data_IF_516679181624
#
_entry.id   IF_516679181624
#
_cell.length_a   1.000
_cell.length_b   1.000
_cell.length_c   1.000
_cell.angle_alpha   90.00
_cell.angle_beta   90.00
_cell.angle_gamma   90.00
#
_symmetry.space_group_name_H-M   'P 1'
#
loop_
_entity.id
_entity.type
_entity.pdbx_description
1 polymer ?
#
# COMPACT_ATOMS: atom_id res chain seq x y z
N UNK A 1 31.92 -1.96 16.25
CA UNK A 1 31.39 -0.64 16.77
C UNK A 1 31.42 0.36 16.31
N UNK A 2 30.24 0.55 16.24
CA UNK A 2 29.73 1.93 15.38
C UNK A 2 30.33 3.06 15.76
N UNK A 3 30.47 3.97 14.73
CA UNK A 3 31.40 5.30 15.39
C UNK A 3 29.63 5.97 16.43
N UNK A 4 30.81 6.65 17.30
CA UNK A 4 29.80 7.50 18.12
C UNK A 4 29.80 9.00 17.81
N UNK A 5 28.66 9.80 18.02
CA UNK A 5 28.37 11.37 17.41
C UNK A 5 29.69 12.27 18.55
N UNK A 6 30.58 12.95 17.99
CA UNK A 6 31.38 13.73 18.87
C UNK A 6 29.90 14.40 19.41
N UNK A 7 29.75 14.82 20.58
CA UNK A 7 29.02 16.16 21.66
C UNK A 7 29.64 17.54 22.06
N UNK A 8 31.46 17.11 21.41
CA UNK A 8 31.73 18.78 21.44
C UNK A 8 33.21 18.96 20.46
N UNK A 9 33.32 20.16 19.44
CA UNK A 9 33.70 20.16 18.58
C UNK A 9 35.17 19.73 19.24
N UNK A 10 35.85 18.93 18.42
CA UNK A 10 37.71 18.11 18.84
C UNK A 10 38.65 19.01 17.87
N UNK A 11 37.73 19.71 16.55
CA UNK A 11 38.60 20.45 15.61
C UNK A 11 38.97 19.37 13.99
N UNK A 12 38.87 17.68 14.50
CA UNK A 12 38.94 16.58 13.45
C UNK A 12 37.96 16.87 12.57
N UNK A 13 38.29 16.69 11.22
CA UNK A 13 37.68 16.43 10.15
C UNK A 13 36.51 15.55 10.33
N UNK A 14 35.22 15.36 9.82
CA UNK A 14 34.15 14.50 9.58
C UNK A 14 34.49 13.24 9.26
N UNK A 15 34.35 12.44 10.51
CA UNK A 15 34.50 11.00 10.75
C UNK A 15 36.09 10.40 10.99
N UNK A 16 36.53 11.21 11.25
CA UNK A 16 37.92 11.19 11.88
C UNK A 16 38.19 11.48 13.78
N UNK A 17 38.45 9.70 14.16
CA UNK A 17 38.76 9.85 15.06
C UNK A 17 40.18 9.07 15.44
N UNK A 18 40.60 9.76 16.42
CA UNK A 18 41.74 9.08 17.51
C UNK A 18 41.07 8.26 18.22
N UNK A 19 42.06 6.87 18.05
CA UNK A 19 42.05 5.83 18.56
C UNK A 19 43.43 5.12 18.99
N UNK A 20 43.55 4.59 20.08
CA UNK A 20 45.14 3.82 20.09
C UNK A 20 46.24 4.81 19.48
N UNK A 21 45.99 6.08 19.89
CA UNK A 21 47.34 6.55 19.29
C UNK A 21 47.29 7.23 17.74
N UNK A 22 46.27 6.70 17.29
CA UNK A 22 45.90 7.17 15.80
C UNK A 22 44.93 7.63 15.22
N UNK A 23 45.22 8.62 14.20
CA UNK A 23 43.85 9.29 13.96
C UNK A 23 43.15 7.83 12.57
N UNK A 24 42.30 7.80 12.62
CA UNK A 24 41.25 6.72 12.13
C UNK A 24 39.86 7.53 11.19
N UNK A 25 40.02 7.37 9.64
CA UNK A 25 38.54 7.93 9.04
C UNK A 25 37.80 6.76 9.29
N UNK A 26 36.65 6.67 9.59
CA UNK A 26 35.39 5.52 9.50
C UNK A 26 34.76 6.05 8.16
N UNK A 27 35.03 5.15 6.83
CA UNK A 27 34.53 4.99 5.71
C UNK A 27 33.23 4.72 5.19
N UNK A 28 32.66 6.13 4.69
CA UNK A 28 31.57 6.04 4.57
C UNK A 28 30.35 5.00 3.87
N UNK A 29 31.01 4.16 3.21
CA UNK A 29 30.49 3.22 2.63
C UNK A 29 30.11 1.88 3.24
N UNK A 30 31.09 1.25 3.79
CA UNK A 30 31.20 0.22 4.69
C UNK A 30 30.94 0.22 6.10
N UNK A 31 31.16 1.54 6.66
CA UNK A 31 31.78 2.14 8.17
C UNK A 31 33.20 1.01 8.40
N UNK A 32 34.21 1.18 7.50
CA UNK A 32 35.27 0.34 7.70
C UNK A 32 36.31 1.19 7.94
N UNK A 33 36.83 1.35 9.34
CA UNK A 33 37.83 2.06 9.98
C UNK A 33 39.68 1.81 9.36
N UNK A 34 39.52 2.97 8.81
CA UNK A 34 41.22 2.92 7.94
C UNK A 34 41.71 3.77 9.03
N UNK A 35 43.25 3.07 9.05
CA UNK A 35 44.07 4.22 10.06
C UNK A 35 44.62 5.11 8.78
N UNK A 36 44.76 6.35 9.26
CA UNK A 36 45.55 6.98 8.34
C UNK A 36 46.68 7.60 8.91
N UNK A 37 47.11 8.25 10.21
CA UNK A 37 48.28 7.99 10.69
C UNK A 37 48.77 7.95 11.89
N UNK A 38 49.87 8.18 12.60
CA UNK A 38 50.01 8.32 14.39
C UNK A 38 49.44 9.52 14.81
N UNK A 39 49.25 10.17 15.79
CA UNK A 39 48.84 11.05 16.28
C UNK A 39 50.15 12.18 16.77
N UNK A 40 51.62 11.53 16.44
CA UNK A 40 52.52 12.13 16.70
C UNK A 40 53.14 12.84 14.96
N UNK A 41 52.36 11.68 14.44
CA UNK A 41 52.99 12.18 12.61
C UNK A 41 52.67 13.62 12.60
N UNK A 42 51.41 14.08 13.15
CA UNK A 42 50.76 15.34 13.26
C UNK A 42 49.87 15.58 12.47
N UNK A 43 49.16 17.06 12.17
CA UNK A 43 47.87 16.97 11.47
C UNK A 43 47.92 16.69 9.73
N UNK A 44 49.08 17.60 9.25
CA UNK A 44 49.25 17.62 8.28
C UNK A 44 49.18 16.40 7.68
N UNK A 45 50.06 15.22 7.99
CA UNK A 45 50.05 13.80 7.42
C UNK A 45 49.04 12.85 7.81
N UNK A 46 47.63 13.50 8.30
CA UNK A 46 46.90 12.87 8.45
C UNK A 46 45.71 13.13 7.14
N UNK A 47 45.77 14.97 7.17
CA UNK A 47 45.17 15.37 6.12
C UNK A 47 45.19 15.13 4.76
N UNK A 48 46.57 15.01 4.79
CA UNK A 48 47.18 14.17 3.42
C UNK A 48 46.49 12.83 2.60
N UNK A 49 46.61 11.90 4.02
CA UNK A 49 46.54 10.55 4.14
C UNK A 49 44.77 10.13 4.00
N UNK A 50 43.88 11.52 4.45
CA UNK A 50 42.31 11.42 4.58
C UNK A 50 42.30 11.64 3.18
N UNK A 51 42.81 12.86 2.50
CA UNK A 51 42.98 13.11 0.65
C UNK A 51 42.81 12.16 0.21
N UNK A 52 44.23 11.54 0.19
CA UNK A 52 44.07 10.16 -0.32
C UNK A 52 43.28 9.17 -0.53
N UNK A 53 43.07 8.74 0.79
CA UNK A 53 41.98 7.91 0.82
C UNK A 53 40.58 8.27 0.26
N UNK A 54 40.13 9.88 0.93
CA UNK A 54 38.93 9.84 0.05
C UNK A 54 39.22 9.90 -1.57
N UNK A 55 40.27 10.49 -2.21
CA UNK A 55 40.34 10.23 -3.38
C UNK A 55 40.44 8.84 -4.13
N UNK A 56 40.78 7.47 -3.64
CA UNK A 56 40.97 6.35 -4.20
C UNK A 56 39.04 5.91 -3.82
N UNK A 57 38.03 6.98 -3.24
CA UNK A 57 36.86 6.55 -2.96
C UNK A 57 36.02 7.16 -4.30
N UNK A 58 36.60 8.59 -4.55
CA UNK A 58 36.10 9.50 -5.92
C UNK A 58 36.73 8.80 -6.96
N UNK A 59 37.83 8.66 -6.89
CA UNK A 59 38.15 8.25 -8.61
C UNK A 59 38.02 6.65 -9.27
N UNK A 60 36.81 6.40 -8.44
CA UNK A 60 36.28 5.02 -8.98
C UNK A 60 34.87 4.92 -9.42
N UNK A 61 33.66 5.99 -9.31
CA UNK A 61 32.46 6.53 -9.55
C UNK A 61 32.28 7.56 -10.30
N UNK A 62 31.55 7.07 -11.76
CA UNK A 62 30.81 8.30 -12.22
C UNK A 62 29.29 8.52 -11.07
N UNK A 63 29.32 8.00 -9.88
CA UNK A 63 28.18 8.14 -9.28
C UNK A 63 28.83 8.96 -7.67
N UNK A 64 27.71 10.15 -7.54
CA UNK A 64 27.73 10.69 -6.45
C UNK A 64 27.13 10.19 -5.06
N UNK A 65 27.87 10.75 -4.27
CA UNK A 65 27.34 9.94 -2.58
C UNK A 65 25.96 9.78 -2.30
N UNK A 66 25.21 10.43 -3.08
CA UNK A 66 23.90 10.35 -2.76
C UNK A 66 23.31 9.09 -3.13
N UNK A 67 23.78 8.52 -4.49
CA UNK A 67 23.49 7.64 -5.11
C UNK A 67 23.75 5.95 -4.81
N UNK A 68 25.09 6.66 -4.18
CA UNK A 68 26.20 5.43 -3.67
C UNK A 68 25.17 4.82 -1.91
N UNK A 69 25.18 5.78 -1.51
CA UNK A 69 24.20 6.02 -0.22
C UNK A 69 22.71 4.77 -0.28
N UNK A 70 21.98 5.61 -1.16
CA UNK A 70 20.68 5.05 -1.69
C UNK A 70 21.03 3.58 -2.01
N UNK A 71 22.14 2.91 -2.46
CA UNK A 71 22.13 1.41 -2.98
C UNK A 71 22.54 0.94 -1.45
N UNK A 72 23.47 1.27 -0.94
CA UNK A 72 23.67 0.56 0.14
C UNK A 72 22.78 0.77 1.90
N UNK A 73 21.55 1.60 1.44
CA UNK A 73 19.75 1.37 2.06
C UNK A 73 19.42 0.26 1.44
N UNK A 74 19.22 0.14 0.64
CA UNK A 74 18.52 -0.60 -0.08
C UNK A 74 18.85 -2.22 -0.25
N UNK A 75 20.06 -2.13 -0.26
CA UNK A 75 21.08 -3.52 0.13
C UNK A 75 20.27 -3.77 1.73
N UNK A 76 20.72 -3.33 2.34
CA UNK A 76 20.11 -3.71 4.13
C UNK A 76 18.67 -3.40 4.24
N UNK A 77 17.78 -2.76 3.31
CA UNK A 77 15.97 -2.88 3.90
C UNK A 77 15.34 -3.13 2.99
N UNK A 78 16.31 -3.76 1.62
CA UNK A 78 15.09 -4.48 1.10
C UNK A 78 14.21 -5.72 1.29
N UNK A 79 15.02 -6.26 2.25
CA UNK A 79 14.84 -7.77 2.69
C UNK A 79 13.21 -7.51 3.61
N UNK A 80 13.15 -6.31 3.83
CA UNK A 80 12.37 -6.02 5.19
C UNK A 80 10.79 -5.45 4.81
N UNK A 81 11.03 -4.89 3.13
CA UNK A 81 9.76 -4.66 2.63
C UNK A 81 8.82 -6.07 2.54
N UNK A 82 7.64 -6.07 2.59
CA UNK A 82 6.66 -6.78 1.96
C UNK A 82 6.61 -6.83 0.60
N UNK A 83 6.93 -8.53 0.12
CA UNK A 83 7.35 -9.57 -0.70
C UNK A 83 6.56 -8.44 -1.89
N UNK A 84 5.00 -8.19 -1.63
CA UNK A 84 4.48 -7.49 -2.75
C UNK A 84 4.62 -5.81 -3.11
N UNK A 85 5.48 -5.44 -2.42
CA UNK A 85 5.96 -4.14 -2.89
C UNK A 85 7.37 -3.75 -2.79
N UNK A 86 8.04 -4.85 -3.00
CA UNK A 86 9.72 -5.25 -2.35
C UNK A 86 10.31 -4.72 -3.98
N UNK A 87 9.47 -5.60 -5.40
CA UNK A 87 10.26 -4.99 -6.59
C UNK A 87 9.78 -3.39 -6.83
N UNK A 88 8.69 -2.91 -6.52
CA UNK A 88 8.45 -1.72 -6.37
C UNK A 88 9.14 -0.67 -5.74
N UNK A 89 9.60 -0.79 -4.74
CA UNK A 89 10.34 -0.17 -4.10
C UNK A 89 12.39 -0.05 -4.50
N UNK A 90 12.05 -1.41 -4.44
CA UNK A 90 14.03 -1.53 -5.39
C UNK A 90 14.03 -0.72 -6.28
N UNK A 91 12.79 -0.96 -7.75
CA UNK A 91 12.27 0.41 -8.97
C UNK A 91 12.51 1.51 -8.47
N UNK A 92 12.11 2.45 -7.65
CA UNK A 92 11.98 3.65 -7.03
C UNK A 92 13.31 3.97 -6.30
N UNK A 93 13.70 3.23 -5.08
CA UNK A 93 15.41 3.97 -4.89
C UNK A 93 16.22 3.51 -6.65
N UNK A 94 15.73 2.70 -7.39
CA UNK A 94 16.51 2.97 -8.56
C UNK A 94 16.40 4.17 -9.19
N UNK A 95 15.22 4.52 -9.29
CA UNK A 95 14.87 6.05 -9.68
C UNK A 95 15.28 7.05 -9.20
N UNK A 96 15.61 7.15 -7.88
CA UNK A 96 16.70 8.14 -6.92
C UNK A 96 18.14 8.29 -7.01
N UNK A 97 18.09 6.99 -7.31
CA UNK A 97 19.71 6.78 -7.67
C UNK A 97 19.96 7.55 -9.18
N UNK A 98 19.33 7.23 -9.67
CA UNK A 98 19.24 7.97 -11.28
C UNK A 98 19.21 9.62 -11.39
N UNK A 99 17.81 10.03 -10.54
CA UNK A 99 18.10 11.16 -10.47
C UNK A 99 19.20 12.24 -9.69
N UNK A 100 19.58 11.47 -8.89
CA UNK A 100 20.66 12.31 -7.76
C UNK A 100 22.12 11.33 -8.23
N UNK A 101 22.23 10.99 -9.33
CA UNK A 101 23.45 10.11 -9.97
C UNK A 101 24.67 11.01 -9.55
N UNK A 102 25.05 12.44 -9.68
CA UNK A 102 25.86 13.09 -9.85
C UNK A 102 25.70 13.95 -8.26
N UNK A 103 25.25 13.64 -7.69
CA UNK A 103 25.06 14.78 -6.39
C UNK A 103 25.68 14.09 -5.00
N UNK A 104 26.44 14.81 -4.54
CA UNK A 104 26.27 14.52 -3.16
C UNK A 104 25.39 14.54 -2.17
N UNK A 105 25.34 13.68 -1.09
CA UNK A 105 24.20 13.56 -0.37
C UNK A 105 23.83 14.74 0.54
N UNK A 106 25.08 15.68 0.70
CA UNK A 106 24.46 17.10 1.58
C UNK A 106 24.09 17.90 0.33
N UNK A 107 24.52 18.01 -0.66
CA UNK A 107 24.19 19.04 -1.71
C UNK A 107 22.56 18.64 -2.04
N UNK A 108 22.16 17.69 -1.49
CA UNK A 108 20.06 17.21 -1.69
C UNK A 108 19.56 18.62 -0.47
N UNK A 109 19.34 19.34 -0.77
CA UNK A 109 18.68 20.43 -0.37
C UNK A 109 16.86 20.10 -0.10
N UNK A 110 16.08 21.00 0.86
CA UNK A 110 14.72 20.38 0.60
C UNK A 110 13.86 21.15 -0.65
N UNK A 111 14.75 21.79 -1.50
CA UNK A 111 14.15 22.51 -2.47
C UNK A 111 14.51 21.24 -3.96
N UNK A 112 15.53 20.70 -4.06
CA UNK A 112 16.04 19.56 -4.58
C UNK A 112 15.07 18.55 -4.58
N UNK A 113 14.53 17.93 -3.26
CA UNK A 113 13.65 16.73 -2.99
C UNK A 113 12.43 17.29 -3.60
N UNK A 114 12.21 18.34 -3.37
CA UNK A 114 10.83 18.61 -3.64
C UNK A 114 10.69 18.79 -5.20
N UNK A 115 11.73 19.38 -5.90
CA UNK A 115 11.73 19.32 -7.45
C UNK A 115 11.36 17.94 -8.20
N UNK A 116 12.48 17.22 -7.45
CA UNK A 116 12.02 15.29 -8.00
C UNK A 116 11.23 15.03 -7.63
N UNK A 117 9.84 15.41 -6.18
CA UNK A 117 9.08 14.56 -6.33
C UNK A 117 7.82 15.38 -7.58
N UNK A 118 7.92 16.50 -7.67
CA UNK A 118 6.84 17.48 -8.58
C UNK A 118 7.12 17.00 -9.84
N UNK A 119 8.51 17.13 -10.08
CA UNK A 119 8.88 17.22 -11.77
C UNK A 119 8.40 15.53 -11.94
N UNK A 120 8.92 14.05 -11.30
CA UNK A 120 8.64 12.96 -11.79
C UNK A 120 7.13 12.90 -11.32
N UNK A 121 6.39 13.45 -10.84
CA UNK A 121 4.87 12.80 -10.59
C UNK A 121 4.19 14.10 -9.91
N UNK A 122 3.74 14.71 -11.41
CA UNK A 122 3.17 16.45 -11.02
C UNK A 122 1.83 15.99 -10.46
N UNK A 123 0.91 15.12 -11.32
CA UNK A 123 -0.15 15.06 -10.74
C UNK A 123 -0.35 13.49 -10.27
N UNK A 124 -0.02 12.76 -9.56
CA UNK A 124 0.59 11.95 -8.94
C UNK A 124 0.53 11.97 -7.51
N UNK A 125 0.05 13.06 -6.90
CA UNK A 125 -0.03 12.98 -5.37
C UNK A 125 0.57 11.71 -4.25
N UNK A 126 -0.49 10.50 -4.48
CA UNK A 126 -0.03 9.30 -3.77
C UNK A 126 1.47 9.09 -4.27
N UNK A 127 1.54 9.16 -5.04
CA UNK A 127 3.39 8.89 -5.39
C UNK A 127 3.99 9.86 -4.88
N UNK A 128 3.65 11.03 -4.88
CA UNK A 128 4.42 12.13 -4.56
C UNK A 128 4.49 11.70 -2.94
N UNK A 129 3.36 11.32 -2.05
CA UNK A 129 3.49 11.09 -0.79
C UNK A 129 4.21 10.44 -0.52
N UNK A 130 4.04 8.66 -1.02
CA UNK A 130 5.18 7.46 -0.10
C UNK A 130 6.60 7.84 -0.89
N UNK A 131 6.71 8.55 -2.17
CA UNK A 131 8.33 8.65 -2.19
C UNK A 131 8.77 9.79 -1.06
N UNK A 132 7.84 10.96 -0.92
CA UNK A 132 8.35 11.76 0.62
C UNK A 132 9.16 10.87 1.47
N UNK A 133 7.61 9.92 2.00
CA UNK A 133 7.90 8.83 3.13
C UNK A 133 8.93 8.38 3.16
N UNK A 134 9.30 7.88 1.63
CA UNK A 134 10.52 7.14 1.98
C UNK A 134 11.61 7.58 1.65
N UNK A 135 12.02 8.85 1.18
CA UNK A 135 12.95 9.68 0.82
C UNK A 135 13.55 10.09 2.44
N UNK A 136 12.42 10.48 3.32
CA UNK A 136 12.03 10.94 5.05
C UNK A 136 13.31 9.65 5.90
N UNK A 137 12.52 8.67 5.07
CA UNK A 137 13.29 7.58 6.21
C UNK A 137 14.62 6.98 5.58
N UNK A 138 15.05 7.59 4.27
CA UNK A 138 16.52 6.91 3.86
C UNK A 138 17.18 8.04 4.49
N UNK A 139 16.57 9.62 4.36
CA UNK A 139 17.49 10.82 4.78
C UNK A 139 17.54 10.68 6.25
N UNK A 140 16.90 10.21 7.18
CA UNK A 140 16.73 9.83 8.64
C UNK A 140 17.92 8.70 8.99
N UNK A 141 18.15 7.41 8.30
CA UNK A 141 18.98 6.56 8.48
C UNK A 141 20.50 7.28 7.92
N UNK A 142 20.23 8.26 6.75
CA UNK A 142 21.70 9.25 6.77
C UNK A 142 21.95 9.97 7.80
N UNK A 143 21.25 10.43 8.30
CA UNK A 143 21.53 11.46 9.53
C UNK A 143 21.93 10.97 11.02
N UNK A 144 21.24 9.25 10.99
CA UNK A 144 21.62 8.21 12.57
C UNK A 144 23.03 8.09 12.07
N UNK A 145 24.08 8.00 10.92
CA UNK A 145 25.20 7.35 10.03
C UNK A 145 26.13 8.68 10.12
N UNK A 146 25.63 9.85 10.16
CA UNK A 146 26.11 11.16 9.87
C UNK A 146 26.76 11.00 8.62
N UNK A 147 25.86 10.74 7.99
CA UNK A 147 26.02 11.13 6.06
C UNK A 147 25.14 12.67 5.66
N UNK A 148 24.45 13.60 6.73
CA UNK A 148 24.04 14.61 6.35
C UNK A 148 23.21 14.64 7.79
N UNK A 149 23.57 16.27 8.42
CA UNK A 149 22.78 16.78 9.11
C UNK A 149 21.93 16.99 9.54
N UNK A 150 21.11 17.24 8.51
CA UNK A 150 19.54 17.74 8.60
C UNK A 150 18.67 16.25 8.04
N UNK A 151 17.47 16.26 7.74
CA UNK A 151 16.43 16.05 6.89
C UNK A 151 16.18 16.42 5.86
N UNK A 152 16.82 16.50 5.08
CA UNK A 152 16.03 17.57 3.87
C UNK A 152 14.14 17.77 3.92
N UNK A 153 14.08 16.33 3.92
CA UNK A 153 12.49 16.08 3.67
C UNK A 153 11.29 16.55 4.66
N UNK A 154 11.91 17.30 5.54
CA UNK A 154 11.23 18.02 7.07
C UNK A 154 10.34 19.15 6.60
N UNK A 155 10.89 19.90 5.72
CA UNK A 155 10.25 21.38 5.52
C UNK A 155 9.09 21.03 4.45
N UNK A 156 8.94 19.93 3.81
CA UNK A 156 8.16 19.89 2.55
C UNK A 156 7.44 19.09 2.56
N UNK A 157 6.18 20.33 2.34
CA UNK A 157 4.44 20.14 2.96
C UNK A 157 4.01 19.23 0.90
N UNK A 158 3.00 18.70 1.40
CA UNK A 158 2.42 17.75 -0.16
C UNK A 158 0.86 18.20 0.17
N UNK A 159 -0.21 18.48 -0.70
CA UNK A 159 -1.32 18.71 -0.69
C UNK A 159 -1.76 17.09 0.03
N UNK A 160 -2.84 17.36 1.10
CA UNK A 160 -3.65 16.14 1.47
C UNK A 160 -4.03 15.32 0.77
N UNK A 161 -4.54 13.91 -0.06
CA UNK A 161 -5.25 13.45 -0.72
C UNK A 161 -6.68 13.79 -0.41
N UNK A 162 -7.31 13.59 -1.49
CA UNK A 162 -8.77 14.13 -0.95
C UNK A 162 -9.49 12.77 -0.68
N UNK A 163 -10.07 12.56 0.25
CA UNK A 163 -10.75 11.41 0.68
C UNK A 163 -11.66 10.98 0.08
N UNK A 164 -11.90 9.69 -0.58
CA UNK A 164 -13.31 9.17 -1.26
C UNK A 164 -14.34 9.22 -1.02
N UNK A 165 -14.99 9.87 -1.66
CA UNK A 165 -16.56 9.89 -1.07
C UNK A 165 -17.38 8.93 -1.68
N UNK A 166 -17.09 8.07 -2.03
CA UNK A 166 -17.84 7.24 -3.46
C UNK A 166 -18.57 5.91 -2.60
N UNK A 167 -20.18 6.11 -2.38
CA UNK A 167 -21.01 4.97 -2.44
C UNK A 167 -21.91 4.40 -3.78
N UNK A 168 -21.26 3.02 -3.68
CA UNK A 168 -22.75 2.55 -4.48
C UNK A 168 -24.10 2.56 -4.49
N UNK A 169 -24.96 3.06 -5.26
CA UNK A 169 -26.62 2.91 -4.76
C UNK A 169 -26.91 1.33 -4.99
N UNK A 170 -28.00 1.28 -4.59
CA UNK A 170 -28.54 0.10 -4.49
C UNK A 170 -28.60 -0.83 -6.17
N UNK A 171 -29.61 -0.25 -6.89
CA UNK A 171 -29.43 -0.35 -7.98
C UNK A 171 -29.03 -0.39 -9.13
N UNK A 172 -27.64 0.34 -8.66
CA UNK A 172 -26.26 0.36 -9.34
C UNK A 172 -25.44 -0.68 -9.03
N UNK A 173 -26.06 -1.41 -7.93
CA UNK A 173 -24.80 -2.20 -7.23
C UNK A 173 -25.35 -3.56 -8.05
N UNK A 174 -26.62 -3.86 -7.75
CA UNK A 174 -27.88 -4.98 -8.37
C UNK A 174 -26.86 -4.85 -9.96
N UNK A 175 -27.15 -3.88 -11.03
CA UNK A 175 -27.20 -3.78 -11.99
C UNK A 175 -25.52 -4.34 -12.34
N UNK A 176 -24.66 -4.11 -11.60
CA UNK A 176 -23.02 -4.19 -11.63
C UNK A 176 -23.28 -6.19 -11.34
N UNK A 177 -24.15 -6.38 -10.62
CA UNK A 177 -23.80 -7.50 -10.02
C UNK A 177 -24.95 -8.92 -11.39
N UNK A 178 -25.94 -8.23 -11.88
CA UNK A 178 -26.45 -8.69 -13.04
C UNK A 178 -25.17 -8.88 -14.40
N UNK A 179 -24.70 -7.72 -14.62
CA UNK A 179 -23.81 -7.32 -15.57
C UNK A 179 -22.42 -8.43 -15.32
N UNK A 180 -22.08 -9.04 -14.18
CA UNK A 180 -20.84 -10.17 -13.95
C UNK A 180 -21.40 -11.26 -14.02
N UNK A 181 -22.72 -11.96 -14.39
CA UNK A 181 -23.31 -12.77 -14.56
C UNK A 181 -23.76 -13.13 -15.76
N UNK A 182 -24.64 -12.19 -16.70
CA UNK A 182 -24.88 -12.21 -17.98
C UNK A 182 -24.71 -10.70 -18.87
N UNK A 183 -24.66 -11.24 -20.15
CA UNK A 183 -24.43 -9.88 -21.16
C UNK A 183 -25.63 -9.89 -21.90
N UNK A 184 -26.29 -8.80 -23.31
CA UNK A 184 -26.46 -9.27 -24.17
C UNK A 184 -25.93 -9.01 -25.31
N UNK A 185 -26.08 -9.22 -26.43
CA UNK A 185 -25.91 -9.27 -27.88
C UNK A 185 -26.27 -9.29 -28.43
N UNK A 186 -26.34 -8.15 -29.99
CA UNK A 186 -26.99 -8.58 -31.30
C UNK A 186 -26.17 -9.21 -31.74
N UNK A 187 -27.47 -9.94 -32.53
CA UNK A 187 -26.79 -11.49 -33.88
C UNK A 187 -27.55 -11.46 -34.67
N UNK A 188 -27.02 -11.12 -35.80
CA UNK A 188 -28.31 -10.93 -37.25
C UNK A 188 -28.45 -12.82 -37.66
N UNK A 189 -29.58 -13.20 -37.16
CA UNK A 189 -29.56 -14.84 -37.51
C UNK A 189 -31.22 -14.81 -38.82
N UNK A 190 -30.72 -15.50 -39.54
CA UNK A 190 -31.72 -15.49 -40.79
C UNK A 190 -32.17 -13.99 -41.94
N UNK A 191 -31.01 -12.89 -41.41
CA UNK A 191 -31.54 -11.45 -41.84
C UNK A 191 -31.97 -10.66 -40.70
N UNK A 192 -32.46 -11.40 -39.93
CA UNK A 192 -33.24 -10.39 -38.74
C UNK A 192 -32.23 -10.18 -37.82
N UNK A 193 -32.48 -9.15 -36.88
CA UNK A 193 -31.46 -8.50 -35.68
C UNK A 193 -31.86 -8.88 -34.47
N UNK A 194 -31.52 -10.11 -33.73
CA UNK A 194 -32.22 -10.91 -32.61
C UNK A 194 -31.12 -10.61 -31.25
N UNK A 195 -31.48 -10.10 -30.18
CA UNK A 195 -30.28 -10.02 -29.11
C UNK A 195 -30.75 -11.40 -28.43
N UNK A 196 -29.42 -12.12 -27.87
CA UNK A 196 -28.93 -13.24 -27.28
C UNK A 196 -28.37 -12.63 -26.09
N UNK A 197 -29.36 -13.18 -24.99
CA UNK A 197 -28.43 -13.47 -23.46
C UNK A 197 -27.43 -14.67 -23.58
N UNK A 198 -26.74 -13.82 -23.02
CA UNK A 198 -25.28 -15.15 -23.24
C UNK A 198 -24.79 -14.79 -21.49
N UNK A 199 -23.95 -15.84 -21.27
CA UNK A 199 -23.25 -16.11 -19.60
C UNK A 199 -21.70 -15.57 -19.82
N UNK A 200 -21.64 -14.42 -18.87
CA UNK A 200 -20.61 -14.05 -18.28
C UNK A 200 -19.39 -15.70 -17.95
N UNK A 201 -18.38 -16.20 -18.45
CA UNK A 201 -17.38 -17.18 -18.60
C UNK A 201 -17.23 -17.38 -16.96
N UNK A 202 -16.61 -16.03 -16.40
CA UNK A 202 -16.30 -16.02 -14.78
C UNK A 202 -17.37 -15.22 -14.32
N UNK A 203 -18.42 -15.19 -14.63
CA UNK A 203 -19.42 -14.43 -13.88
C UNK A 203 -19.86 -15.21 -12.56
N UNK A 204 -19.91 -16.44 -12.25
CA UNK A 204 -20.68 -17.33 -11.34
C UNK A 204 -19.25 -16.81 -10.23
N UNK A 205 -18.20 -17.32 -10.39
CA UNK A 205 -17.23 -16.67 -9.69
C UNK A 205 -16.57 -15.42 -8.52
N UNK A 206 -17.26 -14.47 -9.83
CA UNK A 206 -17.16 -13.21 -9.38
C UNK A 206 -18.10 -12.79 -8.67
N UNK A 207 -19.78 -13.61 -8.79
CA UNK A 207 -20.58 -13.30 -7.98
C UNK A 207 -20.39 -13.44 -6.67
N UNK A 208 -19.73 -14.60 -6.35
CA UNK A 208 -19.56 -15.36 -5.23
C UNK A 208 -18.73 -14.35 -4.29
N UNK A 209 -17.55 -13.74 -4.94
CA UNK A 209 -16.67 -12.61 -4.54
C UNK A 209 -17.02 -11.55 -4.03
N UNK A 210 -18.20 -11.07 -4.91
CA UNK A 210 -18.98 -9.70 -4.39
C UNK A 210 -19.86 -9.52 -3.74
N UNK A 211 -20.81 -10.80 -3.21
CA UNK A 211 -21.91 -11.51 -2.76
C UNK A 211 -21.15 -11.71 -0.96
N UNK A 212 -19.47 -12.38 -1.45
CA UNK A 212 -18.91 -12.47 0.35
C UNK A 212 -18.38 -10.91 0.77
N UNK A 213 -17.69 -9.84 -0.35
CA UNK A 213 -17.22 -9.33 0.24
C UNK A 213 -18.41 -7.89 0.69
N UNK A 214 -19.58 -8.35 0.30
CA UNK A 214 -20.74 -7.37 1.08
C UNK A 214 -21.00 -7.81 1.73
N UNK A 215 -21.28 -9.25 2.14
CA UNK A 215 -22.17 -9.33 3.23
C UNK A 215 -21.33 -10.00 4.51
N UNK A 216 -19.98 -9.70 4.19
CA UNK A 216 -18.92 -9.88 5.52
C UNK A 216 -18.17 -8.50 5.83
N UNK A 217 -18.91 -7.19 5.37
CA UNK A 217 -18.05 -6.63 5.10
C UNK A 217 -16.29 -6.40 4.93
N UNK A 218 -15.85 -7.47 4.42
CA UNK A 218 -14.44 -7.58 4.68
C UNK A 218 -13.64 -7.07 3.15
N UNK A 219 -12.32 -7.14 3.52
CA UNK A 219 -11.50 -6.29 2.15
C UNK A 219 -11.89 -7.23 1.11
N UNK A 220 -11.82 -6.89 -0.09
CA UNK A 220 -11.57 -7.39 -1.61
C UNK A 220 -10.17 -8.50 -1.33
N UNK A 221 -9.39 -8.96 -0.81
CA UNK A 221 -7.74 -9.20 -0.72
C UNK A 221 -8.31 -10.01 0.33
N UNK A 222 -9.03 -10.28 1.87
CA UNK A 222 -9.12 -10.87 2.28
C UNK A 222 -9.91 -12.39 1.80
N UNK A 223 -11.37 -11.94 1.58
CA UNK A 223 -12.11 -12.27 0.58
C UNK A 223 -11.43 -13.47 -0.68
N UNK A 224 -10.75 -12.76 -1.57
CA UNK A 224 -9.82 -13.74 -2.61
C UNK A 224 -8.98 -14.66 -1.81
N UNK A 225 -8.50 -14.21 -1.11
CA UNK A 225 -7.91 -15.45 -0.58
C UNK A 225 -8.41 -15.86 0.62
N UNK A 226 -9.60 -15.94 0.83
CA UNK A 226 -10.21 -16.96 1.85
C UNK A 226 -10.40 -18.44 1.36
N UNK A 227 -9.82 -19.29 2.55
CA UNK A 227 -9.27 -20.56 2.56
C UNK A 227 -10.69 -21.28 3.35
N UNK A 228 -10.29 -22.77 2.83
CA UNK A 228 -12.00 -23.50 3.28
C UNK A 228 -12.02 -23.73 4.93
N UNK A 229 -10.16 -23.95 5.38
CA UNK A 229 -10.00 -24.24 6.61
C UNK A 229 -10.09 -22.87 7.44
N UNK A 230 -10.71 -21.79 7.07
CA UNK A 230 -11.31 -20.50 7.97
C UNK A 230 -12.37 -20.31 7.91
N UNK A 231 -13.26 -21.14 7.70
CA UNK A 231 -14.58 -21.59 7.01
C UNK A 231 -14.98 -22.54 8.04
N UNK A 232 -15.32 -22.17 9.71
CA UNK A 232 -15.37 -23.19 11.11
C UNK A 232 -17.57 -23.49 10.61
N UNK A 233 -17.50 -24.29 9.95
CA UNK A 233 -18.37 -25.19 9.83
C UNK A 233 -19.71 -25.44 11.62
N UNK A 234 -18.73 -25.99 12.39
CA UNK A 234 -18.89 -26.10 13.53
C UNK A 234 -19.20 -25.19 14.73
N UNK A 235 -18.00 -23.73 14.85
CA UNK A 235 -18.47 -22.79 14.91
C UNK A 235 -19.67 -21.99 14.56
N UNK A 236 -20.00 -22.18 13.20
CA UNK A 236 -20.39 -21.61 13.01
C UNK A 236 -20.61 -19.96 12.43
N UNK A 237 -18.71 -20.08 11.98
CA UNK A 237 -18.42 -18.88 11.68
C UNK A 237 -17.25 -18.70 10.49
N UNK A 238 -16.81 -17.58 9.99
CA UNK A 238 -15.38 -17.56 9.13
C UNK A 238 -14.61 -16.92 9.94
N UNK A 239 -13.35 -17.48 9.98
CA UNK A 239 -12.27 -16.83 11.18
C UNK A 239 -11.58 -15.79 9.81
N UNK A 240 -11.50 -14.76 10.16
CA UNK A 240 -10.70 -13.60 9.14
C UNK A 240 -9.57 -13.16 9.75
N UNK A 241 -8.51 -13.38 9.44
CA UNK A 241 -7.35 -13.26 9.89
C UNK A 241 -6.77 -11.54 8.47
N UNK A 242 -6.56 -10.65 8.87
CA UNK A 242 -6.08 -9.39 8.43
C UNK A 242 -5.07 -9.96 7.62
N UNK A 243 -4.57 -10.17 6.29
CA UNK A 243 -3.53 -10.34 5.39
C UNK A 243 -2.57 -8.70 5.23
N UNK A 244 -3.50 -7.34 5.84
CA UNK A 244 -2.39 -6.05 5.50
C UNK A 244 -2.17 -5.85 6.93
N UNK A 245 -2.58 -6.03 8.06
CA UNK A 245 -2.49 -5.52 9.32
C UNK A 245 -1.58 -5.91 10.06
N UNK A 246 -1.68 -7.79 10.05
CA UNK A 246 -0.71 -8.76 10.57
C UNK A 246 0.51 -8.10 11.23
N UNK A 247 1.43 -7.30 10.45
CA UNK A 247 2.70 -7.14 11.09
C UNK A 247 2.48 -5.33 12.11
N UNK A 248 0.95 -5.12 12.05
CA UNK A 248 0.60 -4.12 13.46
C UNK A 248 -0.61 -4.27 13.59
N UNK A 249 -1.69 -4.23 13.60
CA UNK A 249 -3.28 -4.34 14.89
C UNK A 249 -3.39 -5.81 14.74
N UNK A 250 -3.16 -6.76 13.94
CA UNK A 250 -3.55 -8.03 13.88
C UNK A 250 -4.94 -8.27 13.93
N UNK A 251 -5.96 -7.35 14.02
CA UNK A 251 -7.41 -8.01 14.55
C UNK A 251 -8.16 -8.51 13.63
N UNK A 252 -8.56 -9.63 14.30
CA UNK A 252 -9.09 -10.84 13.27
C UNK A 252 -10.30 -10.56 14.19
N UNK A 253 -11.41 -10.58 13.06
CA UNK A 253 -13.27 -11.15 13.98
C UNK A 253 -13.53 -12.24 13.00
N UNK A 254 -14.29 -13.21 13.63
CA UNK A 254 -15.05 -14.27 13.43
C UNK A 254 -16.15 -13.38 13.00
N UNK A 255 -16.76 -13.87 11.78
CA UNK A 255 -17.67 -13.75 10.82
C UNK A 255 -18.58 -14.58 11.28
N UNK A 256 -20.19 -14.15 11.56
CA UNK A 256 -21.38 -15.56 11.28
C UNK A 256 -21.20 -16.36 10.46
N UNK A 257 -22.11 -17.47 9.98
CA UNK A 257 -22.39 -17.88 8.85
C UNK A 257 -23.80 -17.65 8.68
N UNK A 258 -24.28 -16.49 8.28
CA UNK A 258 -26.08 -16.27 8.24
C UNK A 258 -26.27 -17.44 7.27
N UNK A 259 -27.37 -17.49 6.66
CA UNK A 259 -28.24 -18.37 5.31
C UNK A 259 -27.71 -17.85 4.22
N UNK A 260 -27.74 -16.40 4.55
CA UNK A 260 -27.07 -15.83 3.02
C UNK A 260 -25.38 -16.48 2.42
N UNK A 261 -25.07 -16.12 3.65
CA UNK A 261 -23.52 -16.50 3.26
C UNK A 261 -23.39 -18.01 3.25
N UNK A 262 -24.14 -19.17 3.92
CA UNK A 262 -23.91 -20.65 3.50
C UNK A 262 -24.60 -21.18 2.19
N UNK A 263 -25.43 -20.11 1.85
CA UNK A 263 -26.14 -20.22 -0.19
C UNK A 263 -24.99 -19.56 -0.63
N UNK A 264 -23.49 -18.40 -0.93
CA UNK A 264 -22.85 -18.20 -1.06
C UNK A 264 -21.43 -19.06 -1.08
N UNK A 265 -21.44 -19.30 -0.21
CA UNK A 265 -20.69 -20.47 0.35
C UNK A 265 -21.01 -21.75 -0.37
N UNK A 266 -21.97 -22.35 -0.51
CA UNK A 266 -22.41 -23.47 -1.47
C UNK A 266 -22.34 -23.84 -2.74
N UNK A 267 -22.46 -22.29 -3.51
CA UNK A 267 -22.08 -21.91 -4.92
C UNK A 267 -20.73 -21.95 -5.13
N UNK A 268 -20.03 -21.54 -4.20
CA UNK A 268 -18.61 -21.80 -4.26
C UNK A 268 -18.18 -22.73 -4.22
N UNK A 269 -18.53 -23.71 -3.45
CA UNK A 269 -18.56 -25.05 -3.43
C UNK A 269 -18.41 -26.04 -4.85
N UNK A 270 -19.75 -25.80 -5.22
CA UNK A 270 -20.21 -26.47 -6.74
C UNK A 270 -19.51 -26.22 -7.52
N UNK A 271 -19.22 -24.63 -7.86
CA UNK A 271 -18.23 -24.18 -8.73
C UNK A 271 -17.07 -25.09 -9.06
N UNK A 272 -16.65 -25.20 -7.92
CA UNK A 272 -15.19 -25.76 -7.43
C UNK A 272 -15.26 -26.93 -7.87
N UNK A 273 -16.06 -28.09 -7.63
CA UNK A 273 -16.27 -29.31 -8.24
C UNK A 273 -16.73 -29.43 -9.38
N UNK A 274 -16.78 -28.17 -10.13
CA UNK A 274 -16.79 -28.12 -11.41
C UNK A 274 -15.70 -28.86 -12.34
N UNK A 275 -14.52 -27.73 -11.64
CA UNK A 275 -13.26 -28.32 -12.16
C UNK A 275 -12.33 -29.33 -12.28
N UNK A 276 -12.13 -29.52 -13.09
CA UNK A 276 -10.96 -30.73 -13.17
C UNK A 276 -10.20 -30.92 -12.57
N UNK A 277 -9.71 -29.69 -12.66
CA UNK A 277 -8.45 -29.45 -11.62
C UNK A 277 -8.07 -30.07 -9.95
N UNK A 278 -7.29 -31.10 -9.42
CA UNK A 278 -7.70 -31.70 -8.69
C UNK A 278 -7.40 -30.68 -7.12
N UNK A 279 -8.15 -30.82 -5.86
CA UNK A 279 -8.54 -29.69 -5.03
C UNK A 279 -6.93 -29.53 -3.93
N UNK A 280 -6.66 -28.47 -3.84
CA UNK A 280 -5.57 -28.42 -2.48
C UNK A 280 -6.47 -29.04 -1.06
N UNK A 281 -5.34 -29.72 -0.56
CA UNK A 281 -5.73 -30.08 0.72
C UNK A 281 -6.45 -28.67 1.76
N UNK A 282 -6.29 -27.70 1.79
CA UNK A 282 -6.56 -26.29 2.13
C UNK A 282 -6.62 -25.96 0.58
N UNK A 283 -8.06 -25.89 0.02
CA UNK A 283 -8.45 -25.03 -1.13
C UNK A 283 -9.00 -23.44 -0.81
N UNK A 284 -8.85 -22.56 -1.25
CA UNK A 284 -9.28 -21.40 -1.63
C UNK A 284 -10.78 -21.56 -1.89
N UNK A 285 -11.42 -20.62 -1.17
CA UNK A 285 -12.99 -20.45 -1.71
C UNK A 285 -13.62 -19.71 -3.02
N UNK A 286 -12.55 -19.17 -3.39
CA UNK A 286 -12.45 -18.72 -4.90
C UNK A 286 -11.18 -18.93 -5.23
N UNK A 287 -11.95 -19.90 -6.70
CA UNK A 287 -10.96 -19.93 -7.71
C UNK A 287 -10.78 -19.85 -9.12
N UNK A 288 -9.88 -19.76 -9.59
CA UNK A 288 -10.23 -20.07 -11.52
C UNK A 288 -10.13 -21.10 -11.65
N UNK A 289 -10.59 -21.35 -12.90
CA UNK A 289 -10.53 -22.31 -13.71
C UNK A 289 -9.74 -23.33 -13.80
N UNK A 290 -8.45 -23.01 -13.54
CA UNK A 290 -7.16 -24.15 -13.59
C UNK A 290 -7.19 -24.64 -11.78
N UNK A 291 -8.22 -23.57 -10.97
CA UNK A 291 -7.70 -24.09 -9.70
C UNK A 291 -7.20 -22.94 -8.68
N UNK A 292 -6.33 -22.16 -9.26
CA UNK A 292 -5.68 -21.28 -8.71
C UNK A 292 -6.58 -20.24 -8.27
N UNK A 293 -6.06 -19.51 -6.76
CA UNK A 293 -6.53 -18.00 -5.97
C UNK A 293 -7.04 -17.15 -7.42
N UNK A 294 -7.87 -16.08 -7.39
CA UNK A 294 -8.40 -15.38 -8.84
C UNK A 294 -7.19 -14.41 -8.00
N UNK A 295 -6.47 -13.69 -8.89
CA UNK A 295 -5.71 -12.22 -9.05
C UNK A 295 -6.62 -11.07 -9.00
N UNK A 296 -6.05 -10.44 -7.91
CA UNK A 296 -6.33 -8.88 -7.93
C UNK A 296 -6.77 -8.26 -9.42
N UNK A 297 -5.69 -8.60 -10.04
CA UNK A 297 -6.13 -7.86 -11.63
C UNK A 297 -7.44 -9.00 -12.30
N UNK A 298 -7.65 -9.89 -12.31
CA UNK A 298 -8.98 -10.91 -12.54
C UNK A 298 -10.40 -9.93 -11.96
N UNK A 299 -10.24 -9.87 -10.67
CA UNK A 299 -11.25 -9.16 -10.31
C UNK A 299 -11.48 -7.95 -10.66
N UNK A 300 -10.47 -7.14 -11.05
CA UNK A 300 -10.52 -5.73 -11.08
C UNK A 300 -11.12 -5.49 -12.54
N UNK A 301 -10.53 -6.35 -13.38
CA UNK A 301 -10.76 -6.40 -14.96
C UNK A 301 -12.33 -6.64 -14.77
N UNK A 302 -13.05 -7.91 -14.53
CA UNK A 302 -13.66 -8.62 -14.38
C UNK A 302 -14.82 -7.29 -13.97
N UNK A 303 -14.62 -6.33 -12.90
CA UNK A 303 -15.32 -5.88 -12.33
C UNK A 303 -15.97 -4.41 -13.71
N UNK A 304 -14.69 -3.78 -13.87
CA UNK A 304 -14.72 -3.15 -14.97
C UNK A 304 -15.11 -3.15 -15.78
N UNK A 305 -15.19 -4.51 -16.57
CA UNK A 305 -15.78 -4.82 -17.62
C UNK A 305 -17.40 -5.21 -17.48
N UNK A 306 -18.07 -5.37 -16.09
CA UNK A 306 -19.72 -5.46 -15.80
C UNK A 306 -19.69 -3.90 -15.60
N UNK A 307 -19.08 -2.95 -15.58
CA UNK A 307 -19.31 -1.49 -15.51
C UNK A 307 -20.27 -1.10 -16.56
N UNK A 308 -19.06 -1.46 -17.71
CA UNK A 308 -19.12 -1.25 -18.94
C UNK A 308 -20.70 -1.54 -19.39
N UNK A 309 -20.62 -3.23 -19.22
CA UNK A 309 -21.95 -3.69 -19.84
C UNK A 309 -23.19 -3.50 -18.82
N UNK A 310 -22.85 -2.38 -17.92
CA UNK A 310 -24.17 -2.13 -17.03
C UNK A 310 -23.92 -0.40 -17.22
N UNK A 311 -23.62 0.25 -18.23
CA UNK A 311 -23.53 1.64 -18.44
C UNK A 311 -23.24 2.66 -17.31
N UNK A 312 -22.26 1.84 -16.85
CA UNK A 312 -22.03 2.34 -15.17
C UNK A 312 -20.35 3.37 -15.32
N UNK A 313 -19.47 2.97 -16.52
CA UNK A 313 -18.47 3.20 -17.10
C UNK A 313 -17.98 4.63 -16.89
N UNK A 314 -18.49 5.52 -16.47
CA UNK A 314 -18.91 6.93 -16.15
C UNK A 314 -18.59 7.12 -14.62
N UNK A 315 -18.62 6.17 -14.15
CA UNK A 315 -18.98 6.20 -12.23
C UNK A 315 -17.48 5.69 -12.15
N UNK A 316 -16.38 6.51 -11.35
CA UNK A 316 -15.48 5.97 -10.28
C UNK A 316 -15.61 4.68 -9.25
N UNK A 317 -16.11 3.66 -9.65
CA UNK A 317 -16.34 2.79 -8.41
C UNK A 317 -15.12 1.67 -8.76
N UNK A 318 -14.99 0.83 -7.87
CA UNK A 318 -14.17 0.04 -7.87
C UNK A 318 -14.39 -1.41 -6.96
N UNK A 319 -14.20 -2.28 -6.41
CA UNK A 319 -14.55 -3.47 -5.78
C UNK A 319 -13.75 -3.07 -4.61
N UNK A 320 -13.14 -2.01 -4.37
CA UNK A 320 -13.04 -1.80 -2.86
C UNK A 320 -13.93 -0.73 -2.24
N UNK A 321 -14.88 -0.46 -3.15
CA UNK A 321 -16.58 0.72 -2.67
C UNK A 321 -17.62 -0.51 -2.05
N UNK A 322 -17.44 -1.82 -2.24
CA UNK A 322 -18.34 -2.52 -1.81
C UNK A 322 -18.25 -2.76 -0.21
N UNK A 323 -16.81 -2.83 0.76
CA UNK A 323 -16.97 -2.68 1.45
C UNK A 323 -17.63 -0.91 2.33
N UNK A 324 -17.11 -0.19 1.84
CA UNK A 324 -17.68 1.27 1.85
C UNK A 324 -19.55 1.12 2.07
N UNK A 325 -19.99 0.64 0.97
CA UNK A 325 -21.15 0.39 0.63
C UNK A 325 -22.05 -0.27 1.86
N UNK A 326 -21.01 -1.57 1.78
CA UNK A 326 -21.36 -2.49 2.99
C UNK A 326 -21.97 -2.07 4.28
N UNK A 327 -21.11 -1.52 4.88
CA UNK A 327 -20.90 -0.88 6.31
C UNK A 327 -21.71 0.28 6.30
N UNK A 328 -21.71 1.09 4.80
CA UNK A 328 -22.88 2.41 5.10
C UNK A 328 -24.54 2.02 5.35
N UNK A 329 -24.36 0.92 4.62
CA UNK A 329 -25.52 0.10 4.22
C UNK A 329 -26.11 -0.70 5.94
N UNK A 330 -25.52 -1.10 6.42
CA UNK A 330 -25.27 -2.22 7.73
C UNK A 330 -25.46 -0.75 8.70
N UNK A 331 -25.10 0.65 8.90
CA UNK A 331 -25.00 1.51 9.45
C UNK A 331 -26.73 1.97 9.42
N UNK A 332 -26.96 2.09 7.97
CA UNK A 332 -28.52 2.52 7.90
C UNK A 332 -29.93 1.63 8.57
N UNK A 333 -29.45 0.26 8.15
CA UNK A 333 -30.01 -0.86 8.78
C UNK A 333 -30.19 -1.08 10.34
N UNK A 334 -29.25 -0.11 10.92
CA UNK A 334 -29.71 0.09 12.63
C UNK A 334 -28.29 -0.22 13.63
N UNK A 335 -27.48 -0.97 12.83
CA UNK A 335 -26.04 -0.90 13.44
C UNK A 335 -25.68 0.26 14.10
N UNK A 336 -24.75 -0.30 15.24
CA UNK A 336 -23.99 1.09 15.95
C UNK A 336 -23.44 1.32 15.69
N UNK A 337 -22.08 2.12 15.57
CA UNK A 337 -20.38 2.47 14.97
C UNK A 337 -19.69 1.33 15.84
N UNK A 338 -19.85 0.82 17.22
CA UNK A 338 -18.91 -0.25 17.69
C UNK A 338 -18.80 -1.34 16.69
N UNK A 339 -20.15 -1.83 16.83
CA UNK A 339 -20.43 -2.81 15.85
C UNK A 339 -19.88 -3.01 14.73
N UNK A 340 -20.17 -1.97 14.06
CA UNK A 340 -19.23 -1.76 12.39
C UNK A 340 -18.07 -1.17 12.63
N UNK A 341 -17.42 -1.21 13.71
CA UNK A 341 -15.78 -1.16 13.95
C UNK A 341 -15.59 -2.75 14.24
N UNK A 342 -16.33 -3.63 14.89
CA UNK A 342 -15.64 -4.86 14.95
C UNK A 342 -15.73 -5.39 13.66
N UNK A 343 -16.98 -5.21 12.75
CA UNK A 343 -16.65 -5.78 11.61
C UNK A 343 -16.33 -5.66 10.93
N UNK A 344 -15.47 -4.39 10.65
CA UNK A 344 -14.41 -3.53 10.11
C UNK A 344 -13.18 -4.39 10.49
N UNK A 345 -12.84 -4.63 11.31
CA UNK A 345 -11.76 -4.93 12.39
C UNK A 345 -10.52 -4.12 12.05
N UNK A 346 -11.20 -2.67 13.08
CA UNK A 346 -10.70 -1.43 12.73
C UNK A 346 -10.50 -1.03 14.33
N UNK A 347 -9.07 -0.70 14.40
CA UNK A 347 -8.65 -0.03 15.98
C UNK A 347 -9.23 0.86 16.36
N UNK A 348 -9.54 1.63 15.15
CA UNK A 348 -9.93 3.03 15.47
C UNK A 348 -11.35 3.70 15.10
N UNK A 349 -11.96 3.97 15.69
CA UNK A 349 -13.46 4.40 14.99
C UNK A 349 -13.29 5.64 13.83
N UNK A 350 -12.62 6.45 13.98
CA UNK A 350 -12.15 7.48 12.55
C UNK A 350 -12.08 6.93 11.06
N UNK A 351 -11.61 5.76 11.39
CA UNK A 351 -11.56 4.58 10.33
C UNK A 351 -12.91 4.32 9.78
N UNK A 352 -13.52 3.50 10.88
CA UNK A 352 -15.05 2.71 10.83
C UNK A 352 -15.81 4.06 9.81
N UNK A 353 -15.72 5.23 10.86
CA UNK A 353 -16.39 6.63 10.19
C UNK A 353 -15.81 7.40 9.25
N UNK A 354 -14.84 6.63 8.23
CA UNK A 354 -14.67 7.36 6.89
C UNK A 354 -15.02 6.05 6.44
N UNK A 355 -15.73 5.32 6.46
CA UNK A 355 -16.21 4.02 5.40
C UNK A 355 -17.63 4.60 5.62
N UNK A 356 -18.04 5.09 6.35
CA UNK A 356 -20.00 5.88 6.05
C UNK A 356 -19.42 6.74 5.46
N UNK A 357 -20.24 6.54 4.19
CA UNK A 357 -20.36 7.47 2.86
C UNK A 357 -21.83 8.41 2.55
N UNK A 358 -22.69 7.82 3.34
CA UNK A 358 -23.77 8.76 3.31
C UNK A 358 -24.09 8.48 4.70
N UNK A 359 -23.07 10.13 5.34
CA UNK A 359 -23.77 10.64 6.46
C UNK A 359 -25.05 11.06 6.37
N UNK A 360 -26.42 10.57 6.85
CA UNK A 360 -27.94 11.36 7.53
C UNK A 360 -26.80 12.67 7.92
N UNK A 361 -27.62 13.83 7.08
CA UNK A 361 -27.67 15.22 7.25
C UNK A 361 -28.47 15.79 8.16
N UNK A 362 -28.09 15.80 9.53
CA UNK A 362 -29.09 16.04 10.23
C UNK A 362 -29.67 17.32 10.43
N UNK A 363 -31.40 17.18 10.13
CA UNK A 363 -31.98 18.59 9.84
C UNK A 363 -31.81 19.23 11.32
N UNK A 364 -31.36 20.91 11.39
CA UNK A 364 -31.54 21.22 12.86
C UNK A 364 -33.11 21.32 13.06
N UNK A 365 -32.70 21.19 14.28
CA UNK A 365 -34.40 21.57 14.75
C UNK A 365 -34.56 22.89 15.92
N UNK A 366 -33.17 23.01 15.85
CA UNK A 366 -32.94 25.14 15.95
C UNK A 366 -34.16 25.61 15.31
N UNK A 367 -34.79 26.40 15.86
CA UNK A 367 -35.91 27.35 16.05
C UNK A 367 -35.72 28.77 16.00
N UNK A 368 -35.42 29.96 15.81
CA UNK A 368 -34.85 31.34 16.41
C UNK A 368 -36.06 32.22 16.22
N UNK A 369 -36.05 32.87 16.90
CA UNK A 369 -37.20 34.16 16.52
C UNK A 369 -36.11 35.80 16.58
N UNK A 370 -36.81 36.64 15.82
CA UNK A 370 -36.13 37.88 15.96
C UNK A 370 -36.52 38.70 16.98
N UNK A 371 -34.98 39.54 17.78
CA UNK A 371 -35.09 39.82 18.85
C UNK A 371 -36.34 41.22 18.23
N UNK A 372 -37.04 41.45 19.57
CA UNK A 372 -38.28 42.61 19.58
C UNK A 372 -37.28 44.25 19.20
N UNK A 373 -37.82 44.87 18.32
CA UNK A 373 -37.38 46.00 18.26
C UNK A 373 -37.44 46.99 19.68
#
# INVERSE_FOLDING_TARGET
MNARRRTKADGLPSRVYIRYGSYHWVRNTDEKWIKLCRVDDGETRMLERLAEEKRKTEVDSDEGSMSRLVKIYMDQHAKHYAESFRAEWCRRGEDVRKAFKQHGIDEVDPGAVQDFLLGNWPDKLPTQTAMKGWLSKFFSWAVLRRHVTINPCREIELKKPKTRKVYIPHDHFLAIRTALATYTYKKKVSGEVTEIAAKVPTGPEMQVFVDLCYLTCQRSTDIRELRWSQVDRQAGVIHFIPSKTADSSGEAVDWPLTPEIKDVLRRAKELRQSIKVQALADDYVLVDRNGKPKTAAACRDAWRDALVRAKLEGKDYTVKDIRAKALTDAKKAGYDIEALQVAGAHTDRSTTEGYIKQREVPVSTVRLALPAA
#
